data_IF_554836302458
#
_entry.id   IF_554836302458
#
_cell.length_a   1.000
_cell.length_b   1.000
_cell.length_c   1.000
_cell.angle_alpha   90.00
_cell.angle_beta   90.00
_cell.angle_gamma   90.00
#
_symmetry.space_group_name_H-M   'P 1'
#
loop_
_entity.id
_entity.type
_entity.pdbx_description
1 polymer ?
#
# COMPACT_ATOMS: atom_id res chain seq x y z
N UNK A 1 14.54 13.87 -14.12
CA UNK A 1 15.76 15.25 -13.78
C UNK A 1 16.86 14.43 -13.06
N UNK A 2 18.25 14.71 -12.82
CA UNK A 2 18.96 14.28 -12.24
C UNK A 2 18.82 12.76 -12.21
N UNK A 3 18.63 12.25 -13.50
CA UNK A 3 18.35 10.67 -12.38
C UNK A 3 19.32 9.43 -13.08
N UNK A 4 20.01 9.35 -12.48
CA UNK A 4 21.26 8.15 -12.62
C UNK A 4 21.92 8.77 -13.89
N UNK A 5 21.95 8.51 -14.79
CA UNK A 5 22.87 8.97 -16.43
C UNK A 5 22.46 10.31 -17.02
N UNK A 6 21.00 10.40 -16.56
CA UNK A 6 20.56 11.79 -17.07
C UNK A 6 20.18 12.66 -16.15
N UNK A 7 20.50 14.56 -17.42
CA UNK A 7 20.68 15.75 -16.31
C UNK A 7 19.22 15.87 -16.34
N UNK A 8 18.71 15.93 -18.00
CA UNK A 8 17.20 16.06 -17.85
C UNK A 8 16.59 14.82 -19.12
N UNK A 9 15.63 14.26 -18.79
CA UNK A 9 15.44 13.33 -19.91
C UNK A 9 13.80 13.53 -19.97
N UNK A 10 13.22 13.60 -21.31
CA UNK A 10 11.99 13.61 -21.58
C UNK A 10 11.55 12.55 -22.48
N UNK A 11 10.49 11.83 -22.55
CA UNK A 11 9.93 10.77 -22.82
C UNK A 11 8.62 10.93 -23.19
N UNK A 12 8.53 11.11 -24.98
CA UNK A 12 6.77 11.32 -25.33
C UNK A 12 6.12 9.62 -25.22
N UNK A 13 5.43 9.11 -24.79
CA UNK A 13 4.67 7.69 -24.65
C UNK A 13 3.85 7.81 -25.77
N UNK A 14 3.36 7.29 -26.58
CA UNK A 14 2.03 6.75 -27.17
C UNK A 14 1.15 5.29 -26.66
N UNK A 15 -0.01 5.87 -27.15
CA UNK A 15 -1.02 4.14 -26.55
C UNK A 15 -0.43 3.66 -27.53
N UNK A 16 -0.38 1.78 -26.63
CA UNK A 16 -0.26 0.84 -27.32
C UNK A 16 1.49 0.65 -27.47
N UNK A 17 1.71 0.39 -28.10
CA UNK A 17 3.66 -0.26 -28.24
C UNK A 17 4.66 0.71 -28.80
N UNK A 18 5.16 1.02 -27.46
CA UNK A 18 6.69 1.63 -27.78
C UNK A 18 7.48 1.09 -27.64
N UNK A 19 8.78 2.03 -28.37
CA UNK A 19 9.85 0.70 -28.47
C UNK A 19 11.04 2.34 -28.42
N UNK A 20 12.04 1.80 -27.56
CA UNK A 20 13.03 2.67 -26.99
C UNK A 20 14.22 2.06 -27.41
N UNK A 21 14.96 2.48 -28.59
CA UNK A 21 16.53 1.92 -28.78
C UNK A 21 17.68 2.81 -28.49
N UNK A 22 18.52 2.42 -28.44
CA UNK A 22 20.01 3.30 -27.98
C UNK A 22 21.04 2.08 -28.06
N UNK A 23 22.18 2.55 -27.83
CA UNK A 23 23.72 1.75 -27.70
C UNK A 23 23.45 1.82 -26.23
N UNK A 24 24.82 0.22 -25.91
CA UNK A 24 24.72 0.25 -24.94
C UNK A 24 25.22 1.21 -23.54
N UNK A 25 25.18 1.41 -22.25
CA UNK A 25 25.40 2.30 -21.72
C UNK A 25 24.29 3.86 -22.18
N UNK A 26 23.78 3.72 -23.24
CA UNK A 26 22.55 4.88 -23.14
C UNK A 26 21.77 5.48 -21.65
N UNK A 27 21.23 4.65 -21.47
CA UNK A 27 20.27 5.16 -19.98
C UNK A 27 19.17 4.13 -20.20
N UNK A 28 19.23 3.22 -21.06
CA UNK A 28 17.06 2.79 -21.61
C UNK A 28 17.05 2.32 -20.22
N UNK A 29 18.06 1.66 -19.57
CA UNK A 29 16.95 1.08 -18.34
C UNK A 29 16.98 2.00 -17.45
N UNK A 30 17.13 2.99 -17.26
CA UNK A 30 17.20 3.97 -16.22
C UNK A 30 15.45 4.64 -16.54
N UNK A 31 14.85 4.40 -17.59
CA UNK A 31 14.06 4.86 -18.08
C UNK A 31 12.92 3.73 -17.16
N UNK A 32 13.36 2.31 -17.08
CA UNK A 32 12.17 1.54 -16.25
C UNK A 32 12.36 1.84 -14.96
N UNK A 33 13.93 1.90 -14.42
CA UNK A 33 14.03 1.80 -12.79
C UNK A 33 13.36 3.74 -12.32
N UNK A 34 13.18 4.13 -13.36
CA UNK A 34 12.45 5.89 -13.12
C UNK A 34 11.35 5.19 -12.81
N UNK A 35 10.06 4.43 -13.87
CA UNK A 35 8.89 4.09 -13.37
C UNK A 35 8.25 3.31 -12.08
N UNK A 36 9.42 2.18 -11.81
CA UNK A 36 9.30 1.46 -10.89
C UNK A 36 9.66 2.36 -9.35
N UNK A 37 10.65 3.44 -9.61
CA UNK A 37 11.03 4.61 -8.29
C UNK A 37 9.60 5.54 -8.43
N UNK A 38 9.03 6.24 -9.56
CA UNK A 38 7.86 6.91 -9.46
C UNK A 38 6.71 6.21 -8.84
N UNK A 39 6.51 5.10 -8.97
CA UNK A 39 4.96 4.28 -8.63
C UNK A 39 5.17 3.32 -7.38
N UNK A 40 6.35 3.73 -6.76
CA UNK A 40 6.66 3.21 -5.08
C UNK A 40 7.53 1.76 -4.78
N UNK A 41 8.18 1.44 -6.15
CA UNK A 41 8.39 0.40 -6.12
C UNK A 41 10.18 0.43 -5.19
N UNK A 42 10.49 -0.79 -4.80
CA UNK A 42 11.86 -0.87 -3.70
C UNK A 42 12.82 -0.36 -4.76
N UNK A 43 13.92 -0.01 -4.60
CA UNK A 43 15.48 0.08 -5.23
C UNK A 43 15.85 -0.98 -4.97
N UNK A 44 15.74 -1.72 -4.42
CA UNK A 44 16.64 -3.02 -4.58
C UNK A 44 15.46 -4.34 -6.13
N UNK A 45 14.27 -3.92 -6.27
CA UNK A 45 13.58 -4.77 -6.76
C UNK A 45 14.04 -4.05 -8.98
N UNK A 46 15.00 -3.48 -8.70
CA UNK A 46 15.59 -2.85 -10.16
C UNK A 46 16.53 -3.18 -10.24
N UNK A 47 16.98 -4.13 -10.14
CA UNK A 47 17.91 -4.42 -9.74
C UNK A 47 19.52 -3.57 -10.00
N UNK A 48 19.59 -2.54 -10.20
CA UNK A 48 20.15 -1.40 -10.31
C UNK A 48 21.14 -0.56 -9.05
N UNK A 49 20.18 -0.73 -8.10
CA UNK A 49 20.77 0.16 -6.80
C UNK A 49 20.23 -0.74 -5.61
N UNK A 50 21.10 -0.73 -4.77
CA UNK A 50 19.99 -0.84 -3.22
C UNK A 50 19.16 -0.02 -2.31
N UNK A 51 20.10 1.61 -2.67
CA UNK A 51 19.04 2.83 -2.03
C UNK A 51 18.49 3.36 -2.97
N UNK A 52 17.83 4.16 -2.99
CA UNK A 52 17.17 5.71 -3.74
C UNK A 52 18.63 6.29 -3.98
N UNK A 53 19.29 6.58 -3.21
CA UNK A 53 20.47 7.74 -3.12
C UNK A 53 21.25 7.43 -4.27
N UNK A 54 21.74 5.91 -5.04
CA UNK A 54 22.22 5.64 -5.94
C UNK A 54 21.71 5.91 -7.08
N UNK A 55 20.52 6.30 -7.17
CA UNK A 55 19.44 7.03 -8.41
C UNK A 55 19.61 8.29 -8.61
N UNK A 56 20.33 8.96 -7.69
CA UNK A 56 20.64 10.42 -7.78
C UNK A 56 22.30 10.74 -8.73
N UNK A 57 22.00 11.14 -9.49
CA UNK A 57 23.37 11.34 -10.75
C UNK A 57 24.10 12.29 -10.22
N UNK A 58 25.86 11.39 -10.39
CA UNK A 58 26.91 11.76 -9.75
C UNK A 58 26.80 13.61 -9.96
N UNK A 59 27.27 14.19 -8.76
CA UNK A 59 27.55 15.62 -8.65
C UNK A 59 26.38 16.66 -8.55
N UNK A 60 25.25 15.90 -8.49
CA UNK A 60 23.85 16.39 -7.79
C UNK A 60 23.52 16.19 -6.39
N UNK A 61 22.70 16.92 -6.21
CA UNK A 61 21.97 16.77 -4.90
C UNK A 61 20.52 16.29 -4.16
N UNK A 62 19.88 16.25 -5.79
CA UNK A 62 18.87 15.76 -5.96
C UNK A 62 18.31 15.44 -7.18
N UNK A 63 17.15 14.15 -7.18
CA UNK A 63 16.47 14.01 -8.35
C UNK A 63 15.40 13.59 -8.53
N UNK A 64 14.80 13.73 -9.74
CA UNK A 64 13.48 13.63 -9.45
C UNK A 64 12.68 13.00 -10.99
N UNK A 65 11.65 11.95 -10.45
CA UNK A 65 11.10 11.21 -11.67
C UNK A 65 9.57 11.62 -11.88
N UNK A 66 9.07 12.26 -12.96
CA UNK A 66 7.51 12.41 -12.54
C UNK A 66 7.32 11.70 -14.41
N UNK A 67 5.22 10.57 -13.86
CA UNK A 67 5.40 10.26 -14.98
C UNK A 67 3.54 11.01 -14.83
N UNK A 68 3.19 11.39 -16.32
CA UNK A 68 1.75 11.71 -16.22
C UNK A 68 0.58 10.43 -16.85
N UNK A 69 -0.07 9.72 -16.41
CA UNK A 69 -1.21 8.83 -16.17
C UNK A 69 -2.47 9.09 -17.04
N UNK A 70 -3.08 8.64 -18.57
CA UNK A 70 -4.33 9.26 -18.57
C UNK A 70 -5.33 8.95 -17.68
N UNK A 71 -6.26 9.78 -17.52
CA UNK A 71 -7.05 9.84 -16.34
C UNK A 71 -8.48 9.76 -17.05
N UNK A 72 -8.69 9.93 -18.72
CA UNK A 72 -9.94 10.00 -19.40
C UNK A 72 -10.54 8.85 -19.35
N UNK A 73 -12.49 8.53 -19.37
CA UNK A 73 -12.95 7.89 -19.10
C UNK A 73 -13.78 7.90 -18.20
N UNK A 74 -14.90 7.02 -17.93
CA UNK A 74 -15.72 6.85 -16.86
C UNK A 74 -14.72 6.37 -15.43
N UNK A 75 -13.67 5.61 -15.74
CA UNK A 75 -13.27 5.07 -15.09
C UNK A 75 -11.98 5.79 -14.43
N UNK A 76 -11.90 7.14 -14.34
CA UNK A 76 -11.32 8.23 -14.29
C UNK A 76 -11.03 8.38 -12.65
N UNK A 77 -9.73 8.49 -11.79
CA UNK A 77 -9.54 8.51 -10.65
C UNK A 77 -9.93 9.93 -10.44
N UNK A 78 -10.51 9.52 -9.75
CA UNK A 78 -11.31 11.37 -8.75
C UNK A 78 -11.07 12.57 -9.62
N UNK A 79 -11.63 12.07 -11.33
CA UNK A 79 -11.80 12.91 -12.26
C UNK A 79 -12.14 14.47 -11.62
N UNK A 80 -13.33 14.29 -10.82
CA UNK A 80 -13.14 16.41 -10.38
C UNK A 80 -11.91 16.98 -9.77
N UNK A 81 -11.45 15.88 -9.26
CA UNK A 81 -10.18 16.40 -8.62
C UNK A 81 -8.98 16.56 -9.25
N UNK A 82 -8.76 15.65 -10.06
CA UNK A 82 -7.33 15.87 -11.49
C UNK A 82 -7.67 16.08 -12.65
N UNK A 83 -8.90 15.97 -12.91
CA UNK A 83 -9.22 16.02 -14.15
C UNK A 83 -8.60 14.90 -15.57
N UNK A 84 -8.90 14.99 -17.07
CA UNK A 84 -8.54 14.31 -17.61
C UNK A 84 -6.78 13.68 -17.68
N UNK A 85 -5.98 13.98 -16.90
CA UNK A 85 -4.84 13.70 -16.60
C UNK A 85 -4.29 13.55 -14.95
N UNK A 86 -3.49 12.81 -14.57
CA UNK A 86 -2.90 12.90 -13.16
C UNK A 86 -1.40 12.73 -13.31
N UNK A 87 -0.40 13.34 -12.54
CA UNK A 87 0.77 13.46 -12.46
C UNK A 87 1.45 13.08 -11.19
N UNK A 88 2.07 12.23 -11.53
CA UNK A 88 2.81 11.54 -10.29
C UNK A 88 4.63 12.03 -10.21
N UNK A 89 4.97 12.75 -8.99
CA UNK A 89 6.23 12.93 -9.23
C UNK A 89 6.82 12.69 -8.32
N UNK A 90 8.23 12.01 -7.68
CA UNK A 90 8.47 11.66 -6.58
C UNK A 90 10.21 11.97 -6.88
N UNK A 91 10.72 12.79 -5.59
CA UNK A 91 11.74 13.36 -5.50
C UNK A 91 12.70 12.39 -4.13
N UNK A 92 14.02 13.00 -4.74
CA UNK A 92 14.78 12.39 -3.81
C UNK A 92 16.05 13.05 -3.69
N UNK A 93 16.82 13.64 -2.26
CA UNK A 93 17.47 14.06 -2.15
C UNK A 93 19.53 13.41 -1.46
N UNK A 94 19.68 14.01 -1.26
CA UNK A 94 20.94 13.26 -1.39
C UNK A 94 21.33 12.70 0.38
N UNK A 95 20.52 13.32 1.35
CA UNK A 95 20.11 12.29 2.77
C UNK A 95 19.29 11.21 2.82
N UNK A 96 19.16 11.21 0.86
CA UNK A 96 18.48 9.91 0.99
C UNK A 96 16.23 9.85 1.75
N UNK A 97 16.20 10.98 2.09
CA UNK A 97 14.52 11.49 2.12
C UNK A 97 13.82 11.61 0.55
N UNK A 98 13.10 10.81 0.16
CA UNK A 98 12.02 10.82 -0.57
C UNK A 98 10.83 11.58 -0.13
N UNK A 99 10.08 12.37 -1.43
CA UNK A 99 8.81 13.16 -1.06
C UNK A 99 8.04 12.55 -2.33
N UNK A 100 6.99 12.73 -2.38
CA UNK A 100 5.60 12.70 -3.23
C UNK A 100 5.03 13.82 -3.87
N UNK A 101 4.39 14.28 -4.67
CA UNK A 101 3.46 15.19 -4.88
C UNK A 101 2.63 14.95 -6.53
N UNK A 102 1.43 14.64 -6.28
CA UNK A 102 0.50 14.56 -6.93
C UNK A 102 -0.16 15.80 -7.37
N UNK A 103 0.01 16.08 -9.09
CA UNK A 103 -0.54 17.20 -9.66
C UNK A 103 -2.04 16.91 -10.70
N UNK A 104 -2.62 17.85 -10.66
CA UNK A 104 -3.54 17.49 -12.09
C UNK A 104 -3.52 18.46 -13.10
N UNK A 105 -4.48 17.92 -14.08
CA UNK A 105 -4.18 18.77 -15.35
C UNK A 105 -4.22 20.13 -15.73
N UNK A 106 -4.62 20.58 -14.53
CA UNK A 106 -4.22 22.22 -14.98
C UNK A 106 -2.50 22.80 -13.98
N UNK A 107 -1.87 21.24 -13.82
CA UNK A 107 -0.63 22.14 -13.29
C UNK A 107 -0.92 22.41 -11.76
N UNK A 108 -2.04 22.00 -11.03
CA UNK A 108 -1.59 22.49 -9.70
C UNK A 108 -1.71 21.16 -8.42
N UNK A 109 -0.58 21.38 -7.63
CA UNK A 109 -0.65 20.45 -6.70
C UNK A 109 -1.58 19.91 -5.66
N UNK A 110 -1.97 18.54 -5.79
CA UNK A 110 -3.23 18.11 -5.28
C UNK A 110 -2.96 17.77 -3.94
N UNK A 111 -2.11 16.88 -4.14
CA UNK A 111 -1.30 16.43 -2.37
C UNK A 111 0.08 15.66 -2.11
N UNK A 112 0.81 16.30 -1.28
CA UNK A 112 1.88 15.57 -1.24
C UNK A 112 1.97 14.04 -0.24
N UNK A 113 1.32 13.01 -0.63
CA UNK A 113 1.47 12.15 -0.07
C UNK A 113 2.00 10.72 -0.59
N UNK A 114 2.27 10.05 0.29
CA UNK A 114 2.79 8.56 -0.55
C UNK A 114 1.37 7.95 -0.60
N UNK A 115 0.52 7.81 0.55
CA UNK A 115 -0.84 7.15 0.60
C UNK A 115 -1.41 7.21 -1.08
N UNK A 116 -1.66 8.49 -1.23
CA UNK A 116 -2.30 9.01 -2.58
C UNK A 116 -1.51 8.38 -3.79
N UNK A 117 -0.68 8.44 -3.67
CA UNK A 117 0.14 7.46 -5.10
C UNK A 117 -0.23 6.37 -4.36
N UNK A 118 -0.05 5.51 -4.03
CA UNK A 118 -0.26 3.85 -3.58
C UNK A 118 -1.64 3.91 -4.22
N UNK A 119 -3.15 4.53 -3.73
CA UNK A 119 -4.34 4.54 -4.04
C UNK A 119 -4.35 4.86 -5.73
N UNK A 120 -3.70 5.53 -6.65
CA UNK A 120 -3.90 6.46 -7.62
C UNK A 120 -3.27 5.05 -8.38
N UNK A 121 -2.07 4.24 -7.91
CA UNK A 121 -1.67 2.75 -8.67
C UNK A 121 -2.14 1.78 -8.57
N UNK A 122 -2.81 1.84 -7.34
CA UNK A 122 -3.95 0.47 -6.91
C UNK A 122 -5.10 0.79 -8.19
N UNK A 123 -5.47 1.92 -8.29
CA UNK A 123 -6.94 1.94 -9.16
C UNK A 123 -6.53 1.68 -10.43
N UNK A 124 -5.56 1.98 -10.75
CA UNK A 124 -4.82 1.91 -12.27
C UNK A 124 -4.09 0.64 -12.82
N UNK A 125 -4.08 -0.34 -11.64
CA UNK A 125 -3.97 -1.31 -11.40
C UNK A 125 -2.17 -1.64 -11.95
N UNK A 126 -1.65 -0.23 -11.28
CA UNK A 126 -0.43 -0.72 -11.72
C UNK A 126 0.64 -1.31 -10.74
N UNK A 127 0.87 -2.70 -10.78
CA UNK A 127 1.99 -3.87 -10.07
C UNK A 127 3.34 -3.46 -10.44
N UNK A 128 4.21 -2.65 -9.98
CA UNK A 128 5.56 -2.39 -10.14
C UNK A 128 6.54 -4.10 -9.01
N UNK A 129 6.04 -4.38 -8.33
CA UNK A 129 6.81 -5.41 -8.06
C UNK A 129 6.56 -6.54 -8.58
N UNK A 130 5.71 -6.86 -9.72
CA UNK A 130 4.99 -8.25 -10.47
C UNK A 130 6.07 -8.07 -11.69
N UNK A 131 6.62 -9.46 -11.90
CA UNK A 131 7.53 -9.66 -12.23
C UNK A 131 6.94 -9.80 -14.03
N UNK A 132 5.72 -10.26 -14.21
CA UNK A 132 5.36 -10.21 -15.63
C UNK A 132 4.83 -8.26 -16.16
N UNK A 133 4.49 -7.76 -14.94
CA UNK A 133 4.50 -6.21 -15.56
C UNK A 133 5.95 -5.77 -15.81
N UNK A 134 6.66 -5.79 -14.77
CA UNK A 134 8.06 -5.79 -15.25
C UNK A 134 9.06 -6.41 -15.21
N UNK A 135 9.18 -6.82 -16.32
CA UNK A 135 10.41 -7.35 -17.00
C UNK A 135 11.98 -6.93 -16.76
N UNK A 136 12.89 -6.77 -15.59
CA UNK A 136 13.88 -6.34 -15.58
C UNK A 136 14.63 -6.94 -16.27
N UNK A 137 16.10 -6.12 -16.78
CA UNK A 137 16.98 -7.52 -17.53
C UNK A 137 17.61 -8.85 -16.88
N UNK A 138 17.89 -8.66 -15.43
CA UNK A 138 17.82 -9.47 -14.27
C UNK A 138 17.13 -10.67 -14.47
N UNK A 139 15.78 -10.43 -14.06
CA UNK A 139 14.44 -11.39 -14.10
C UNK A 139 14.80 -11.85 -15.46
N UNK A 140 14.76 -11.21 -16.58
CA UNK A 140 14.75 -11.78 -17.49
C UNK A 140 15.28 -12.93 -17.88
N UNK A 141 16.91 -12.74 -17.43
CA UNK A 141 17.99 -13.69 -17.80
C UNK A 141 17.50 -14.82 -16.20
N UNK A 142 17.22 -14.75 -15.43
CA UNK A 142 16.56 -16.14 -14.68
C UNK A 142 15.25 -16.54 -14.91
N UNK A 143 14.81 -15.92 -15.67
CA UNK A 143 12.88 -16.53 -15.74
C UNK A 143 13.36 -17.65 -16.96
N UNK A 144 14.41 -16.70 -18.24
CA UNK A 144 14.76 -17.74 -19.21
C UNK A 144 15.75 -18.79 -19.49
N UNK A 145 16.71 -18.71 -18.02
CA UNK A 145 17.70 -19.76 -18.02
C UNK A 145 17.32 -20.84 -16.56
N UNK A 146 16.57 -20.46 -15.82
CA UNK A 146 15.83 -21.19 -15.18
C UNK A 146 15.17 -22.65 -15.58
N UNK A 147 15.82 -23.92 -15.05
CA UNK A 147 15.72 -24.85 -15.34
C UNK A 147 14.86 -25.41 -14.16
N UNK A 148 15.16 -25.01 -13.06
CA UNK A 148 14.51 -25.45 -11.71
C UNK A 148 12.93 -25.36 -11.81
N UNK A 149 11.79 -26.15 -11.57
CA UNK A 149 10.61 -25.96 -12.09
C UNK A 149 10.29 -25.25 -10.36
N UNK A 150 10.65 -25.31 -9.15
CA UNK A 150 10.02 -24.38 -8.14
C UNK A 150 10.51 -23.12 -8.16
N UNK A 151 11.47 -22.62 -9.19
CA UNK A 151 11.49 -21.28 -9.47
C UNK A 151 10.47 -20.92 -10.29
N UNK A 152 10.04 -21.69 -11.24
CA UNK A 152 8.97 -21.49 -12.59
C UNK A 152 7.77 -21.48 -11.50
N UNK A 153 7.28 -22.43 -10.48
CA UNK A 153 5.81 -22.26 -9.97
C UNK A 153 5.89 -20.95 -9.03
N UNK A 154 7.07 -20.58 -8.16
CA UNK A 154 7.16 -19.84 -7.41
C UNK A 154 6.98 -18.26 -8.42
N UNK A 155 7.01 -18.29 -9.62
CA UNK A 155 7.08 -16.85 -10.27
C UNK A 155 6.01 -16.94 -11.01
N UNK A 156 5.01 -18.35 -11.30
CA UNK A 156 3.95 -18.12 -11.29
C UNK A 156 3.13 -17.68 -10.60
N UNK A 157 3.03 -18.18 -9.05
CA UNK A 157 1.95 -17.60 -8.10
C UNK A 157 2.56 -16.02 -7.93
N UNK A 158 3.74 -15.41 -8.02
CA UNK A 158 4.00 -14.24 -7.49
C UNK A 158 3.20 -13.62 -8.65
N UNK A 159 3.49 -13.97 -10.11
CA UNK A 159 3.08 -13.11 -11.37
C UNK A 159 1.72 -12.87 -11.24
N UNK A 160 0.74 -14.58 -11.06
CA UNK A 160 -0.93 -14.57 -10.67
C UNK A 160 -1.86 -13.18 -9.54
N UNK A 161 -0.87 -13.30 -8.53
CA UNK A 161 -1.18 -12.83 -7.63
C UNK A 161 -1.34 -14.00 -6.54
N UNK A 162 -1.39 -15.08 -7.21
CA UNK A 162 -2.13 -15.86 -6.19
C UNK A 162 -1.24 -16.19 -4.87
N UNK A 163 -0.04 -15.82 -4.50
CA UNK A 163 0.52 -15.87 -3.41
C UNK A 163 0.13 -14.90 -2.43
N UNK A 164 -0.01 -13.52 -2.99
CA UNK A 164 -0.72 -12.65 -1.99
C UNK A 164 -1.82 -13.09 -1.59
N UNK A 165 -2.98 -13.41 -2.50
CA UNK A 165 -3.67 -13.97 -1.90
C UNK A 165 -3.90 -15.66 -0.67
N UNK A 166 -3.22 -15.78 -1.22
CA UNK A 166 -2.41 -17.44 0.04
C UNK A 166 -2.35 -16.54 1.35
N UNK A 167 -1.71 -15.72 1.34
CA UNK A 167 -1.05 -15.12 2.51
C UNK A 167 -1.47 -14.51 3.23
N UNK A 168 -2.56 -13.73 2.70
CA UNK A 168 -4.08 -12.66 2.86
C UNK A 168 -4.91 -13.86 3.44
N UNK A 169 -5.14 -15.27 2.71
CA UNK A 169 -6.13 -15.91 3.63
C UNK A 169 -5.99 -16.39 4.39
N UNK A 170 -4.32 -16.68 4.74
CA UNK A 170 -3.68 -17.52 6.13
C UNK A 170 -4.42 -16.71 7.18
N UNK A 171 -3.66 -14.70 7.04
CA UNK A 171 -3.50 -13.56 8.24
C UNK A 171 -5.21 -13.89 8.70
N UNK A 172 -6.08 -13.87 7.82
CA UNK A 172 -7.03 -13.78 7.54
C UNK A 172 -8.05 -15.05 8.71
N UNK A 173 -7.91 -15.71 8.17
CA UNK A 173 -7.79 -17.59 9.31
C UNK A 173 -7.41 -17.31 10.81
N UNK A 174 -6.22 -16.56 10.58
CA UNK A 174 -5.70 -16.27 12.44
C UNK A 174 -6.05 -15.24 13.01
N UNK A 175 -6.37 -14.45 12.26
CA UNK A 175 -7.07 -12.82 12.40
C UNK A 175 -8.60 -13.67 13.60
N UNK A 176 -9.23 -14.33 12.26
CA UNK A 176 -10.35 -14.81 12.79
C UNK A 176 -10.38 -15.72 14.07
N UNK A 177 -9.48 -16.61 14.39
CA UNK A 177 -9.29 -17.55 15.72
C UNK A 177 -8.89 -16.28 17.01
N UNK A 178 -8.64 -15.45 16.57
CA UNK A 178 -8.08 -14.20 17.54
C UNK A 178 -9.44 -13.66 18.10
N UNK A 179 -10.06 -13.09 16.94
CA UNK A 179 -11.44 -12.29 16.76
C UNK A 179 -12.56 -13.70 17.79
N UNK A 180 -12.44 -14.66 17.53
CA UNK A 180 -13.60 -15.24 18.01
C UNK A 180 -13.05 -16.05 19.78
N UNK A 181 -11.68 -15.90 19.99
CA UNK A 181 -11.14 -16.23 21.40
C UNK A 181 -11.22 -14.93 22.17
N UNK A 182 -11.30 -13.54 21.85
CA UNK A 182 -11.80 -12.88 22.47
C UNK A 182 -13.06 -12.62 22.36
N UNK A 183 -13.89 -12.73 21.72
CA UNK A 183 -15.76 -12.91 21.69
C UNK A 183 -15.75 -14.06 22.71
N UNK A 184 -15.30 -15.08 22.69
CA UNK A 184 -15.73 -16.28 23.59
C UNK A 184 -15.23 -15.48 25.13
N UNK A 185 -14.56 -15.26 25.39
CA UNK A 185 -13.70 -14.54 26.69
C UNK A 185 -14.61 -12.97 27.15
N UNK A 186 -14.96 -12.29 26.14
CA UNK A 186 -15.61 -10.94 25.99
C UNK A 186 -17.75 -11.86 26.96
N UNK A 187 -17.77 -12.87 25.92
CA UNK A 187 -18.80 -13.69 26.43
C UNK A 187 -19.12 -14.23 28.16
N UNK A 188 -17.97 -14.93 28.53
CA UNK A 188 -17.92 -15.14 30.05
C UNK A 188 -18.12 -13.92 30.63
N UNK A 189 -17.42 -12.53 30.07
CA UNK A 189 -17.40 -11.73 31.41
C UNK A 189 -18.86 -11.11 31.39
N UNK A 190 -19.40 -11.14 30.21
CA UNK A 190 -20.91 -10.45 30.28
C UNK A 190 -22.21 -11.67 31.37
N UNK A 191 -21.50 -13.04 31.10
CA UNK A 191 -22.22 -13.92 31.81
C UNK A 191 -22.14 -13.33 33.31
N UNK A 192 -21.22 -13.89 33.75
CA UNK A 192 -20.52 -13.25 34.87
C UNK A 192 -20.96 -11.87 35.16
N UNK A 193 -20.95 -10.70 35.08
CA UNK A 193 -21.50 -9.42 35.11
C UNK A 193 -23.32 -9.54 35.61
N UNK A 194 -23.83 -10.31 34.56
CA UNK A 194 -25.44 -10.74 34.79
C UNK A 194 -25.79 -11.54 36.10
N UNK A 195 -24.91 -12.69 36.08
CA UNK A 195 -25.37 -13.10 37.88
C UNK A 195 -25.09 -12.22 38.82
N UNK A 196 -23.90 -11.06 38.60
CA UNK A 196 -23.78 -10.49 40.06
C UNK A 196 -24.29 -9.09 39.67
N UNK A 197 -25.46 -8.49 38.90
CA UNK A 197 -26.51 -8.25 38.65
C UNK A 197 -27.51 -8.42 39.05
N UNK A 198 -28.10 -10.16 39.02
CA UNK A 198 -29.33 -10.67 39.52
C UNK A 198 -28.83 -10.39 41.30
N UNK A 199 -27.85 -10.74 41.31
CA UNK A 199 -27.41 -11.20 42.80
C UNK A 199 -27.55 -9.61 43.59
N UNK A 200 -26.84 -8.65 43.21
CA UNK A 200 -27.41 -7.10 43.55
C UNK A 200 -28.41 -6.50 43.44
N UNK A 201 -29.10 -6.98 42.58
CA UNK A 201 -30.80 -6.61 42.63
C UNK A 201 -31.57 -7.34 44.04
N UNK A 202 -31.28 -8.75 43.84
CA UNK A 202 -31.72 -9.39 45.31
C UNK A 202 -30.88 -8.96 46.68
N UNK A 203 -29.95 -8.20 46.36
CA UNK A 203 -29.57 -7.63 47.32
C UNK A 203 -30.63 -6.34 48.09
N UNK A 204 -30.62 -5.48 47.13
CA UNK A 204 -31.45 -4.62 47.26
C UNK A 204 -33.22 -4.59 47.35
N UNK A 205 -33.33 -5.85 46.68
CA UNK A 205 -34.97 -6.26 47.41
C UNK A 205 -35.27 -6.59 48.47
N UNK A 206 -34.17 -7.32 49.19
CA UNK A 206 -34.30 -7.56 50.75
C UNK A 206 -33.57 -6.13 52.18
N UNK A 207 -33.20 -5.48 51.48
CA UNK A 207 -32.90 -3.76 51.99
C UNK A 207 -34.28 -2.97 51.78
N UNK A 208 -35.25 -2.88 50.66
CA UNK A 208 -36.43 -2.37 50.56
C UNK A 208 -37.15 -3.02 51.65
N UNK A 209 -37.00 -4.08 51.77
CA UNK A 209 -37.73 -5.34 52.68
C UNK A 209 -37.57 -4.88 54.41
N UNK A 210 -36.40 -5.10 54.14
CA UNK A 210 -36.03 -4.40 55.98
C UNK A 210 -36.90 -2.57 56.40
N UNK A 211 -36.24 -1.98 55.18
CA UNK A 211 -36.50 -0.40 55.14
C UNK A 211 -38.23 -0.62 55.50
N UNK A 212 -38.95 -1.22 54.79
CA UNK A 212 -40.70 -1.39 54.99
C UNK A 212 -40.70 -1.95 56.26
N UNK A 213 -40.42 -2.81 56.82
CA UNK A 213 -39.99 -3.50 58.28
C UNK A 213 -40.08 -2.39 59.18
N UNK A 214 -39.05 -1.27 59.24
CA UNK A 214 -38.71 -0.25 60.41
C UNK A 214 -39.72 0.70 60.37
N UNK A 215 -40.54 1.30 59.33
CA UNK A 215 -41.35 1.78 58.77
C UNK A 215 -42.51 1.39 59.64
N UNK A 216 -42.99 -0.12 59.59
CA UNK A 216 -44.03 -0.12 60.09
C UNK A 216 -43.82 -0.68 61.90
N UNK A 217 -42.79 -0.92 62.30
CA UNK A 217 -42.36 -0.74 63.25
C UNK A 217 -42.61 0.34 64.36
N UNK A 218 -42.02 1.66 63.43
CA UNK A 218 -42.11 2.61 63.91
C UNK A 218 -43.50 3.25 63.68
N UNK A 219 -44.07 2.93 63.00
CA UNK A 219 -45.54 3.24 63.02
C UNK A 219 -46.71 2.40 64.28
N UNK A 220 -46.14 1.56 64.57
CA UNK A 220 -46.79 0.63 65.83
C UNK A 220 -46.10 1.47 67.52
N UNK A 221 -45.18 2.21 67.30
CA UNK A 221 -44.95 3.19 68.72
C UNK A 221 -45.92 4.35 69.06
#
# INVERSE_FOLDING_TARGET
KNFMCHDNLVVDLQTGLNIITGSNGSGKSAILTGLIFVFGGRAISTSRAKTYKEFIKQNRRNASVSVTLCNLGYDGYKSNVYGNTVTIERKINASGVCSYKTISEKNEVVLKSRDEVMSITEHFNIQVDNPINILNQEASKTFLNSQDPKIKYKLFMHATNLQDVSEYYENSLLHYDEIHRKLKKKQEMIDSFKDHLDSLTSKVLRADELENIEVKIDSLK
#
